data_IF_225457402869
#
_entry.id   IF_225457402869
#
_cell.length_a   1.000
_cell.length_b   1.000
_cell.length_c   1.000
_cell.angle_alpha   90.00
_cell.angle_beta   90.00
_cell.angle_gamma   90.00
#
_symmetry.space_group_name_H-M   'P 1'
#
loop_
_entity.id
_entity.type
_entity.pdbx_description
1 polymer ?
#
# COMPACT_ATOMS: atom_id res chain seq x y z
N UNK A 1 68.86 -5.51 1.68
CA UNK A 1 67.82 -5.64 2.56
C UNK A 1 66.81 -4.84 1.81
N UNK A 2 65.65 -5.30 1.62
CA UNK A 2 64.45 -4.70 1.85
C UNK A 2 62.79 -6.26 0.80
N UNK A 3 62.57 -6.62 1.75
CA UNK A 3 61.69 -7.67 2.05
C UNK A 3 60.41 -7.46 0.78
N UNK A 4 60.20 -8.63 -0.07
CA UNK A 4 59.01 -8.71 -0.52
C UNK A 4 57.64 -8.40 -0.02
N UNK A 5 57.14 -7.67 -0.27
CA UNK A 5 55.42 -6.98 0.46
C UNK A 5 54.52 -8.12 -0.80
N UNK A 6 54.16 -9.41 -0.36
CA UNK A 6 53.45 -10.15 -0.84
C UNK A 6 51.96 -9.79 -0.88
N UNK A 7 51.08 -9.48 -2.10
CA UNK A 7 49.88 -8.98 -2.21
C UNK A 7 49.15 -10.91 -1.72
N UNK A 8 48.41 -10.17 -1.21
CA UNK A 8 47.06 -11.08 -0.81
C UNK A 8 45.77 -10.75 -0.91
N UNK A 9 45.50 -10.64 -2.07
CA UNK A 9 44.27 -10.71 -2.37
C UNK A 9 43.47 -11.37 -1.66
N UNK A 10 42.04 -11.25 -0.81
CA UNK A 10 41.31 -11.99 -0.44
C UNK A 10 39.72 -11.64 -0.27
N UNK A 11 39.25 -11.59 -0.90
CA UNK A 11 38.06 -12.00 -1.83
C UNK A 11 37.37 -12.32 -0.46
N UNK A 12 36.91 -11.19 0.37
CA UNK A 12 35.66 -11.72 1.29
C UNK A 12 34.03 -10.84 -0.10
N UNK A 13 33.62 -12.65 0.25
CA UNK A 13 32.15 -12.57 -0.53
C UNK A 13 31.35 -11.65 0.58
N UNK A 14 30.79 -10.74 -0.38
CA UNK A 14 29.87 -10.01 0.12
C UNK A 14 28.65 -11.18 0.42
N UNK A 15 27.76 -11.65 1.69
CA UNK A 15 27.01 -11.96 2.21
C UNK A 15 25.98 -11.38 1.14
N UNK A 16 25.12 -12.12 0.11
CA UNK A 16 24.07 -11.24 -0.01
C UNK A 16 22.83 -11.49 0.88
N UNK A 17 22.42 -10.13 1.75
CA UNK A 17 21.22 -9.78 2.18
C UNK A 17 20.03 -10.56 1.11
N UNK A 18 19.29 -11.70 2.09
CA UNK A 18 18.33 -12.16 1.65
C UNK A 18 17.08 -11.65 1.24
N UNK A 19 16.99 -11.60 0.12
CA UNK A 19 15.49 -10.71 -0.80
C UNK A 19 14.77 -11.82 -0.07
N UNK A 20 13.83 -10.95 0.53
CA UNK A 20 12.57 -11.32 1.02
C UNK A 20 11.70 -11.65 -0.33
N UNK A 21 11.16 -13.08 -0.08
CA UNK A 21 10.01 -13.43 -1.33
C UNK A 21 9.16 -12.07 -1.58
N UNK A 22 9.20 -11.73 -2.97
CA UNK A 22 8.43 -10.73 -3.31
C UNK A 22 6.83 -11.58 -3.18
N UNK A 23 6.09 -11.01 -2.38
CA UNK A 23 4.82 -11.46 -2.07
C UNK A 23 4.13 -10.94 -2.99
N UNK A 24 3.55 -12.16 -3.83
CA UNK A 24 3.28 -12.03 -5.77
C UNK A 24 1.71 -11.59 -5.03
N UNK A 25 1.44 -10.17 -5.71
CA UNK A 25 0.54 -9.02 -5.76
C UNK A 25 -0.85 -9.84 -6.01
N UNK A 26 -0.56 -11.09 -6.66
CA UNK A 26 -1.29 -11.00 -8.11
C UNK A 26 -2.79 -12.20 -8.17
N UNK A 27 -3.20 -12.29 -6.75
CA UNK A 27 -4.28 -13.42 -6.06
C UNK A 27 -5.16 -12.69 -5.63
N UNK A 28 -5.32 -11.88 -5.21
CA UNK A 28 -6.54 -11.21 -4.65
C UNK A 28 -7.48 -10.41 -5.21
N UNK A 29 -7.33 -10.17 -6.54
CA UNK A 29 -8.65 -9.99 -7.68
C UNK A 29 -9.67 -11.00 -7.89
N UNK A 30 -10.38 -10.71 -7.06
CA UNK A 30 -12.06 -11.72 -7.33
C UNK A 30 -12.49 -12.34 -6.58
N UNK A 31 -12.96 -12.26 -5.56
CA UNK A 31 -13.63 -12.40 -4.03
C UNK A 31 -14.90 -11.20 -4.37
N UNK A 32 -15.84 -11.06 -5.64
CA UNK A 32 -16.68 -10.34 -6.12
C UNK A 32 -17.61 -11.15 -4.39
N UNK A 33 -18.39 -10.55 -3.61
CA UNK A 33 -19.29 -10.64 -2.70
C UNK A 33 -20.56 -10.99 -3.24
N UNK A 34 -20.96 -11.60 -4.09
CA UNK A 34 -22.31 -11.98 -4.65
C UNK A 34 -23.20 -12.96 -3.97
N UNK A 35 -23.42 -12.54 -2.89
CA UNK A 35 -24.57 -13.45 -1.70
C UNK A 35 -25.62 -12.74 -1.23
N UNK A 36 -27.09 -13.32 -0.94
CA UNK A 36 -28.05 -12.39 -0.45
C UNK A 36 -28.10 -11.93 0.78
N UNK A 37 -27.78 -10.38 0.79
CA UNK A 37 -28.45 -10.13 2.54
C UNK A 37 -28.42 -10.50 3.43
N UNK A 38 -27.05 -10.69 4.23
CA UNK A 38 -26.25 -11.21 5.24
C UNK A 38 -25.29 -9.36 4.99
N UNK A 39 -25.82 -8.46 5.68
CA UNK A 39 -24.99 -7.52 6.42
C UNK A 39 -23.98 -7.94 7.08
N UNK A 40 -22.68 -8.44 6.16
CA UNK A 40 -21.79 -8.63 7.19
C UNK A 40 -21.00 -7.81 7.62
N UNK A 41 -21.28 -7.02 8.87
CA UNK A 41 -20.81 -6.16 10.03
C UNK A 41 -19.16 -6.70 9.93
N UNK A 42 -18.49 -6.12 8.95
CA UNK A 42 -17.05 -6.04 8.82
C UNK A 42 -16.49 -5.40 9.91
N UNK A 43 -16.69 -5.84 11.33
CA UNK A 43 -16.25 -4.79 12.50
C UNK A 43 -14.50 -5.08 12.50
N UNK A 44 -14.22 -3.67 12.56
CA UNK A 44 -12.37 -3.58 12.64
C UNK A 44 -12.48 -3.10 14.31
N UNK A 45 -11.31 -4.02 14.77
CA UNK A 45 -11.39 -2.99 16.43
C UNK A 45 -10.12 -2.18 16.24
N UNK A 46 -10.31 -0.80 16.85
CA UNK A 46 -9.66 0.36 17.45
C UNK A 46 -7.98 0.05 16.99
N UNK A 47 -7.60 -1.52 17.21
CA UNK A 47 -6.08 -1.69 17.71
C UNK A 47 -5.87 -1.77 16.08
N UNK A 48 -6.39 -2.55 15.35
CA UNK A 48 -6.48 -2.80 14.05
C UNK A 48 -6.90 -1.76 12.95
N UNK A 49 -7.70 -0.75 13.54
CA UNK A 49 -7.50 0.76 12.73
C UNK A 49 -6.62 1.28 12.75
N UNK A 50 -5.64 1.82 14.02
CA UNK A 50 -4.81 1.98 14.13
C UNK A 50 -3.66 1.50 13.60
N UNK A 51 -3.30 0.37 12.86
CA UNK A 51 -2.24 -0.25 12.31
C UNK A 51 -2.32 0.01 11.00
N UNK A 52 -3.71 -0.30 10.43
CA UNK A 52 -4.00 -0.29 9.18
C UNK A 52 -3.94 1.43 8.89
N UNK A 53 -4.23 2.32 9.70
CA UNK A 53 -4.14 3.59 9.01
C UNK A 53 -2.79 3.94 8.87
N UNK A 54 -1.60 3.68 10.10
CA UNK A 54 -0.10 3.72 9.89
C UNK A 54 0.09 2.84 8.56
N UNK A 55 -0.20 2.20 8.09
CA UNK A 55 -0.08 1.01 6.94
C UNK A 55 -0.46 1.95 5.45
N UNK A 56 -1.54 2.57 5.74
CA UNK A 56 -2.15 3.62 4.58
C UNK A 56 -1.13 4.91 4.33
N UNK A 57 -0.17 5.73 5.84
CA UNK A 57 0.12 6.68 5.55
C UNK A 57 1.95 6.25 5.49
N UNK A 58 2.35 4.80 5.45
CA UNK A 58 3.42 3.98 4.95
C UNK A 58 3.63 4.30 3.68
N UNK A 59 3.64 4.83 2.50
CA UNK A 59 3.48 4.13 1.31
C UNK A 59 4.87 5.09 0.84
N UNK A 60 5.93 4.08 0.46
CA UNK A 60 6.68 4.36 -0.03
C UNK A 60 6.59 5.03 -1.58
N UNK A 61 5.78 4.58 -2.40
CA UNK A 61 5.34 4.76 -3.50
C UNK A 61 5.19 6.43 -3.91
N UNK A 62 4.68 7.23 -2.47
CA UNK A 62 4.80 8.96 -2.79
C UNK A 62 5.61 9.26 -3.61
N UNK A 63 4.92 10.03 -4.70
CA UNK A 63 5.97 11.06 -5.14
C UNK A 63 6.73 12.19 -4.74
N UNK A 64 8.07 12.01 -4.78
CA UNK A 64 8.96 13.38 -4.42
C UNK A 64 9.66 13.10 -3.01
N UNK A 65 9.78 12.07 -2.13
CA UNK A 65 10.56 11.25 -1.46
C UNK A 65 11.75 10.78 -1.97
N UNK A 66 12.65 11.18 -1.29
CA UNK A 66 14.31 10.91 -1.23
C UNK A 66 14.53 9.19 -1.16
N UNK A 67 15.35 8.96 -1.63
CA UNK A 67 16.08 7.28 -1.72
C UNK A 67 15.98 6.66 0.31
N UNK A 68 16.37 7.18 0.86
CA UNK A 68 16.58 7.72 2.18
C UNK A 68 14.59 7.29 2.85
N UNK A 69 13.87 8.35 2.18
CA UNK A 69 12.50 8.55 2.66
C UNK A 69 12.09 7.43 2.35
N UNK A 70 12.31 6.85 1.03
CA UNK A 70 11.44 5.43 0.95
C UNK A 70 12.01 4.19 1.64
N UNK A 71 12.93 4.42 1.28
CA UNK A 71 13.60 3.08 2.45
C UNK A 71 13.16 2.98 3.54
N UNK A 72 13.23 4.47 4.61
CA UNK A 72 12.30 4.47 6.29
C UNK A 72 11.29 4.52 6.29
N UNK A 73 9.88 4.51 4.75
CA UNK A 73 8.38 4.37 5.23
C UNK A 73 8.66 3.05 4.60
N UNK A 74 9.07 1.78 3.61
CA UNK A 74 9.43 0.69 3.77
C UNK A 74 9.96 -0.12 4.85
N UNK A 75 11.15 0.27 5.40
CA UNK A 75 11.15 -0.22 7.18
C UNK A 75 9.68 -0.50 7.98
N UNK A 76 9.03 0.44 8.00
CA UNK A 76 8.41 0.58 9.06
C UNK A 76 6.93 0.34 8.15
N UNK A 77 6.66 0.03 7.11
CA UNK A 77 5.42 -0.66 6.61
C UNK A 77 5.87 -1.89 7.16
N UNK A 78 6.97 -2.89 6.76
CA UNK A 78 7.09 -4.06 6.86
C UNK A 78 6.85 -4.26 8.85
N UNK A 79 7.26 -3.11 9.40
CA UNK A 79 7.10 -3.62 11.04
C UNK A 79 6.08 -3.63 11.13
N UNK A 80 4.91 -2.75 10.88
CA UNK A 80 3.91 -2.98 10.99
C UNK A 80 2.48 -3.60 10.23
N UNK A 81 3.21 -3.91 9.40
CA UNK A 81 2.90 -5.53 8.62
C UNK A 81 2.65 -6.64 9.40
N UNK A 82 3.92 -6.71 9.90
CA UNK A 82 4.64 -7.55 11.28
C UNK A 82 3.68 -7.82 11.98
N UNK A 83 3.54 -6.23 12.68
CA UNK A 83 2.61 -5.91 13.96
C UNK A 83 1.20 -6.41 14.14
N UNK A 84 0.74 -5.93 12.58
CA UNK A 84 -0.76 -5.94 12.59
C UNK A 84 -0.82 -7.84 12.45
N UNK A 85 -0.29 -8.63 11.86
CA UNK A 85 -0.22 -10.32 11.05
C UNK A 85 0.00 -10.90 12.72
N UNK A 86 0.93 -10.07 13.70
CA UNK A 86 0.89 -10.62 15.25
C UNK A 86 0.10 -10.52 16.21
N UNK A 87 -0.67 -9.40 15.81
CA UNK A 87 -2.04 -8.85 16.45
C UNK A 87 -3.55 -9.93 16.16
N UNK A 88 -3.62 -10.14 14.66
CA UNK A 88 -4.35 -11.13 14.79
C UNK A 88 -4.17 -12.93 14.60
N UNK A 89 -3.04 -12.83 15.10
CA UNK A 89 -2.76 -13.93 15.64
C UNK A 89 -2.52 -14.58 16.64
N UNK A 90 -2.97 -13.28 17.50
CA UNK A 90 -2.86 -13.32 19.20
C UNK A 90 -4.08 -13.89 19.18
N UNK A 91 -5.02 -12.52 18.36
CA UNK A 91 -6.65 -12.11 19.51
C UNK A 91 -7.17 -13.40 18.50
N UNK A 92 -7.15 -13.89 17.76
CA UNK A 92 -7.72 -14.61 17.04
C UNK A 92 -7.38 -16.22 16.01
N UNK A 93 -6.16 -16.77 17.47
CA UNK A 93 -5.54 -17.90 17.44
C UNK A 93 -5.94 -18.99 16.14
N UNK A 94 -6.97 -19.65 15.96
CA UNK A 94 -7.55 -20.09 14.94
C UNK A 94 -7.68 -19.77 13.51
N UNK A 95 -8.51 -18.34 13.48
CA UNK A 95 -8.64 -17.47 11.51
C UNK A 95 -7.31 -16.52 11.42
N UNK A 96 -6.20 -16.47 12.72
CA UNK A 96 -5.51 -14.72 12.35
C UNK A 96 -5.08 -14.57 11.12
N UNK A 97 -4.36 -15.51 10.55
CA UNK A 97 -4.08 -15.54 9.19
C UNK A 97 -5.60 -14.86 7.84
N UNK A 98 -6.51 -15.69 8.35
CA UNK A 98 -7.61 -15.29 7.30
C UNK A 98 -7.91 -13.72 8.11
N UNK A 99 -7.86 -13.55 9.21
CA UNK A 99 -8.10 -11.66 9.70
C UNK A 99 -7.48 -11.08 9.44
N UNK A 100 -5.94 -11.60 9.14
CA UNK A 100 -5.09 -10.53 8.54
C UNK A 100 -5.35 -10.58 7.04
N UNK A 101 -5.65 -11.63 6.52
CA UNK A 101 -5.72 -11.48 4.84
C UNK A 101 -6.86 -10.43 4.84
N UNK A 102 -8.18 -10.27 5.75
CA UNK A 102 -9.22 -9.29 5.24
C UNK A 102 -9.25 -8.39 5.63
N UNK A 103 -8.19 -7.61 6.42
CA UNK A 103 -7.85 -6.54 6.88
C UNK A 103 -7.16 -5.87 5.81
N UNK A 104 -6.22 -6.57 5.06
CA UNK A 104 -5.32 -6.42 3.91
C UNK A 104 -5.99 -6.02 2.57
N UNK A 105 -7.44 -6.74 2.66
CA UNK A 105 -8.15 -6.44 1.48
C UNK A 105 -8.65 -4.85 1.82
N UNK A 106 -9.17 -4.79 2.91
CA UNK A 106 -9.40 -3.05 3.36
C UNK A 106 -8.83 -2.03 2.77
N UNK A 107 -7.26 -2.58 3.40
CA UNK A 107 -6.04 -1.67 2.89
C UNK A 107 -6.13 -1.82 1.13
N UNK A 108 -5.49 -2.64 0.50
CA UNK A 108 -5.91 -2.60 -0.98
C UNK A 108 -6.94 -1.86 -1.82
N UNK A 109 -8.14 -1.99 -0.86
CA UNK A 109 -9.25 -1.29 -1.74
C UNK A 109 -8.92 0.00 -1.57
N UNK A 110 -8.45 0.52 0.30
CA UNK A 110 -8.28 2.17 0.27
C UNK A 110 -7.00 2.51 -1.04
N UNK A 111 -5.92 1.38 -1.51
CA UNK A 111 -5.17 2.26 -2.19
C UNK A 111 -5.57 2.16 -3.66
N UNK A 112 -6.48 1.19 -4.23
CA UNK A 112 -7.26 1.50 -5.98
C UNK A 112 -8.04 2.86 -5.57
N UNK A 113 -8.96 2.68 -4.18
CA UNK A 113 -9.78 3.60 -4.22
C UNK A 113 -8.99 5.30 -4.43
N UNK A 114 -8.13 5.61 -3.44
CA UNK A 114 -7.18 6.80 -3.57
C UNK A 114 -6.97 7.50 -5.29
N UNK A 115 -6.13 5.95 -6.17
CA UNK A 115 -5.70 6.24 -7.05
C UNK A 115 -6.58 6.61 -8.26
N UNK A 116 -7.73 5.94 -7.99
CA UNK A 116 -9.29 6.36 -9.05
C UNK A 116 -10.07 7.56 -8.69
N UNK A 117 -9.51 8.20 -7.62
CA UNK A 117 -10.17 9.59 -6.83
C UNK A 117 -8.87 10.71 -7.51
N UNK A 118 -7.36 10.28 -7.60
CA UNK A 118 -6.50 11.03 -8.42
C UNK A 118 -6.37 11.01 -9.61
N UNK A 119 -6.67 10.37 -10.04
CA UNK A 119 -7.40 10.10 -11.86
C UNK A 119 -8.57 10.99 -12.00
N UNK A 120 -9.57 10.52 -10.59
CA UNK A 120 -11.08 11.23 -11.17
C UNK A 120 -10.70 12.74 -11.31
N UNK A 121 -9.56 13.51 -10.43
CA UNK A 121 -9.27 14.60 -10.35
C UNK A 121 -8.49 15.64 -11.31
N UNK A 122 -7.29 14.85 -11.64
CA UNK A 122 -6.50 14.88 -13.36
C UNK A 122 -8.20 15.47 -14.37
N UNK A 123 -9.05 14.45 -14.45
CA UNK A 123 -9.93 14.15 -15.60
C UNK A 123 -10.66 15.54 -15.22
N UNK A 124 -11.29 16.02 -13.81
CA UNK A 124 -11.92 16.73 -13.67
C UNK A 124 -11.05 17.97 -13.72
N UNK A 125 -10.15 18.32 -13.83
CA UNK A 125 -9.01 20.00 -13.73
C UNK A 125 -9.03 19.98 -15.68
N UNK A 126 -8.80 18.61 -16.30
CA UNK A 126 -8.96 18.45 -17.70
C UNK A 126 -9.95 18.73 -18.70
N UNK A 127 -11.24 18.80 -17.85
CA UNK A 127 -12.50 19.10 -18.48
C UNK A 127 -13.15 20.21 -17.92
N UNK A 128 -12.68 20.73 -17.46
CA UNK A 128 -12.88 22.18 -16.32
C UNK A 128 -13.11 23.09 -18.00
N UNK A 129 -12.59 23.79 -18.75
CA UNK A 129 -12.78 24.77 -19.42
C UNK A 129 -14.56 24.18 -20.43
N UNK A 130 -14.15 22.55 -20.43
CA UNK A 130 -15.58 22.14 -21.31
C UNK A 130 -17.05 22.35 -20.34
N UNK A 131 -16.49 21.95 -19.19
CA UNK A 131 -17.69 21.76 -18.01
C UNK A 131 -18.13 23.66 -18.02
N UNK A 132 -17.08 24.54 -17.69
CA UNK A 132 -17.48 25.89 -18.24
C UNK A 132 -18.01 26.58 -19.28
N UNK A 133 -17.73 25.78 -19.82
CA UNK A 133 -18.42 25.99 -21.23
C UNK A 133 -19.60 25.43 -21.55
N UNK A 134 -19.72 24.61 -21.25
CA UNK A 134 -21.53 23.77 -21.22
C UNK A 134 -22.21 24.87 -20.66
N UNK A 135 -21.71 25.04 -19.30
CA UNK A 135 -22.58 25.42 -18.15
C UNK A 135 -23.07 27.51 -18.69
N UNK A 136 -21.89 27.61 -19.46
CA UNK A 136 -21.67 28.95 -20.17
C UNK A 136 -23.42 28.72 -21.14
N UNK A 137 -22.94 27.96 -21.91
CA UNK A 137 -23.74 27.97 -23.16
C UNK A 137 -25.66 27.35 -23.00
N UNK A 138 -25.14 26.81 -21.67
CA UNK A 138 -26.62 26.27 -20.97
C UNK A 138 -27.03 27.91 -20.49
N UNK A 139 -26.67 28.49 -20.10
CA UNK A 139 -27.08 29.75 -19.71
C UNK A 139 -27.69 30.87 -20.73
N UNK A 140 -26.62 30.51 -21.42
CA UNK A 140 -26.89 31.29 -22.43
C UNK A 140 -27.97 30.76 -23.54
N UNK A 141 -28.54 29.39 -23.60
CA UNK A 141 -29.96 28.60 -24.29
C UNK A 141 -31.04 29.04 -23.55
N UNK A 142 -30.75 29.71 -22.11
CA UNK A 142 -32.52 30.23 -21.34
C UNK A 142 -32.36 31.30 -21.51
N UNK A 143 -31.48 32.74 -22.14
CA UNK A 143 -31.88 33.84 -21.77
C UNK A 143 -32.26 34.40 -22.80
#
# INVERSE_FOLDING_TARGET
MLSGTRSRSSTKARKGTPRPPALSQSVYCGRRYTGPHTTFFFEITNDEYLLLSVLIFCNPALLQLSENGKLLLTIYRNLYCSALLQHCLLNNQKSGPARFTELLGVYQAIEVHYSDLANYIVLFQLNRPKVNQIVKNCFEAVT
#
